data_IF_937868567493
#
_entry.id   IF_937868567493
#
_cell.length_a   1.000
_cell.length_b   1.000
_cell.length_c   1.000
_cell.angle_alpha   90.00
_cell.angle_beta   90.00
_cell.angle_gamma   90.00
#
_symmetry.space_group_name_H-M   'P 1'
#
loop_
_entity.id
_entity.type
_entity.pdbx_description
1 polymer ?
#
# COMPACT_ATOMS: atom_id res chain seq x y z
N UNK A 1 -5.16 -9.50 -8.85
CA UNK A 1 -6.14 -9.24 -9.69
C UNK A 1 -6.17 -7.80 -10.10
N UNK A 2 -6.80 -7.74 -11.32
CA UNK A 2 -6.92 -6.22 -11.99
C UNK A 2 -7.74 -5.86 -11.08
N UNK A 3 -7.34 -4.53 -10.86
CA UNK A 3 -8.49 -3.46 -9.76
C UNK A 3 -8.87 -2.54 -11.01
N UNK A 4 -10.01 -2.75 -11.53
CA UNK A 4 -11.04 -2.91 -12.30
C UNK A 4 -12.03 -1.26 -11.62
N UNK A 5 -11.48 -0.04 -12.13
CA UNK A 5 -12.01 1.00 -11.64
C UNK A 5 -13.12 1.36 -11.90
N UNK A 6 -14.19 0.91 -11.12
CA UNK A 6 -15.87 1.44 -11.08
C UNK A 6 -16.17 2.54 -10.81
N UNK A 7 -16.32 3.29 -12.30
CA UNK A 7 -16.57 4.77 -12.43
C UNK A 7 -18.08 4.81 -12.24
N UNK A 8 -18.24 5.94 -11.38
CA UNK A 8 -19.61 6.66 -10.96
C UNK A 8 -20.02 7.14 -11.78
N UNK A 9 -21.73 6.49 -12.37
CA UNK A 9 -22.63 7.15 -13.08
C UNK A 9 -23.08 8.52 -12.51
N UNK A 10 -23.96 9.03 -13.17
CA UNK A 10 -24.86 10.13 -12.86
C UNK A 10 -26.18 9.90 -11.82
N UNK A 11 -26.56 8.64 -11.79
CA UNK A 11 -27.52 8.21 -10.86
C UNK A 11 -27.11 7.83 -9.66
N UNK A 12 -25.24 7.25 -9.75
CA UNK A 12 -24.67 7.40 -8.32
C UNK A 12 -25.13 8.44 -8.14
N UNK A 13 -24.09 9.57 -8.92
CA UNK A 13 -24.17 11.23 -8.27
C UNK A 13 -25.66 11.53 -7.97
N UNK A 14 -26.90 11.27 -8.75
CA UNK A 14 -27.95 12.14 -8.12
C UNK A 14 -28.45 11.14 -6.58
N UNK A 15 -28.04 10.36 -6.40
CA UNK A 15 -28.18 9.93 -4.69
C UNK A 15 -27.38 10.17 -3.72
N UNK A 16 -26.35 10.90 -3.85
CA UNK A 16 -26.11 11.77 -3.32
C UNK A 16 -25.49 13.19 -3.12
N UNK A 17 -27.20 13.82 -3.82
CA UNK A 17 -26.81 15.45 -4.23
C UNK A 17 -27.75 15.81 -3.30
N UNK A 18 -28.32 15.41 -2.56
CA UNK A 18 -28.88 16.01 -1.43
C UNK A 18 -28.19 15.99 0.05
N UNK A 19 -26.96 15.96 0.11
CA UNK A 19 -26.28 15.68 1.30
C UNK A 19 -25.81 16.92 1.29
N UNK A 20 -25.77 18.02 2.56
CA UNK A 20 -25.82 19.19 3.24
C UNK A 20 -24.50 19.64 3.15
N UNK A 21 -24.08 20.34 2.80
CA UNK A 21 -22.45 21.49 3.23
C UNK A 21 -22.39 21.38 4.63
N UNK A 22 -20.97 20.82 4.90
CA UNK A 22 -20.60 20.79 6.42
C UNK A 22 -20.87 22.32 6.93
N UNK A 23 -21.12 22.25 8.14
CA UNK A 23 -21.29 23.61 9.00
C UNK A 23 -19.79 23.34 9.80
N UNK A 24 -19.62 24.92 10.21
CA UNK A 24 -18.77 25.09 11.58
C UNK A 24 -19.24 24.12 13.04
N UNK A 25 -20.36 24.26 12.98
CA UNK A 25 -20.91 23.17 14.10
C UNK A 25 -20.60 22.02 13.88
N UNK A 26 -20.53 21.34 12.59
CA UNK A 26 -20.46 19.61 12.25
C UNK A 26 -19.14 19.73 12.44
N UNK A 27 -17.98 20.29 12.16
CA UNK A 27 -16.74 20.54 12.37
C UNK A 27 -16.19 20.57 13.91
N UNK A 28 -16.78 21.24 14.89
CA UNK A 28 -16.94 21.10 15.98
C UNK A 28 -16.88 20.10 16.50
N UNK A 29 -17.98 19.51 15.99
CA UNK A 29 -18.51 18.42 16.79
C UNK A 29 -17.53 17.02 15.82
N UNK A 30 -16.92 17.19 15.31
CA UNK A 30 -16.05 15.53 14.32
C UNK A 30 -15.24 15.19 15.04
N UNK A 31 -15.08 13.85 15.37
CA UNK A 31 -14.32 12.54 15.90
C UNK A 31 -13.01 12.05 14.90
N UNK A 32 -11.95 11.88 15.11
CA UNK A 32 -11.05 11.15 14.35
C UNK A 32 -11.73 9.79 14.09
N UNK A 33 -11.67 9.33 13.37
CA UNK A 33 -12.46 8.27 12.58
C UNK A 33 -12.29 6.69 13.65
N UNK A 34 -10.74 6.98 14.40
CA UNK A 34 -10.65 5.64 15.31
C UNK A 34 -11.47 6.11 16.63
N UNK A 35 -11.84 6.93 16.75
CA UNK A 35 -12.71 7.84 18.08
C UNK A 35 -14.42 7.40 17.99
N UNK A 36 -14.76 7.36 16.20
CA UNK A 36 -15.61 6.97 16.14
C UNK A 36 -16.28 5.72 15.55
N UNK A 37 -15.12 5.08 15.17
CA UNK A 37 -15.37 3.17 14.94
C UNK A 37 -14.02 2.51 15.83
N UNK A 38 -14.21 2.67 16.87
CA UNK A 38 -12.89 2.10 16.95
C UNK A 38 -12.65 0.10 17.22
N UNK A 39 -13.60 -0.30 16.92
CA UNK A 39 -13.56 -1.84 16.44
C UNK A 39 -12.78 -1.78 14.91
N UNK A 40 -13.57 -0.66 14.19
CA UNK A 40 -13.23 -0.73 12.84
C UNK A 40 -11.78 -0.33 12.61
N UNK A 41 -11.38 0.33 13.35
CA UNK A 41 -10.05 1.78 13.23
C UNK A 41 -8.54 -0.15 13.49
N UNK A 42 -9.09 -0.85 14.62
CA UNK A 42 -8.17 -1.99 15.34
C UNK A 42 -8.32 -2.82 14.31
N UNK A 43 -9.29 -3.06 13.30
CA UNK A 43 -9.08 -4.16 12.19
C UNK A 43 -8.68 -3.23 10.69
N UNK A 44 -8.90 -2.68 10.49
CA UNK A 44 -8.09 -1.52 9.65
C UNK A 44 -6.99 -1.03 9.55
N UNK A 45 -6.29 -1.57 10.82
CA UNK A 45 -4.46 -1.31 11.10
C UNK A 45 -3.90 -1.90 10.06
N UNK A 46 -2.99 -1.03 9.33
CA UNK A 46 -2.32 -1.30 8.05
C UNK A 46 -1.57 -2.69 8.53
N UNK A 47 -0.90 -2.89 7.91
CA UNK A 47 0.86 -4.16 8.41
C UNK A 47 1.63 -3.34 9.00
N UNK A 48 1.92 -3.63 9.96
CA UNK A 48 2.48 -3.15 11.36
C UNK A 48 3.93 -2.61 10.47
N UNK A 49 4.67 -1.56 11.11
CA UNK A 49 5.98 -0.96 10.75
C UNK A 49 6.55 -1.75 10.77
N UNK A 50 8.04 -2.37 10.14
CA UNK A 50 8.91 -3.29 10.02
C UNK A 50 9.84 -3.05 11.17
N UNK A 51 10.27 -3.59 12.06
CA UNK A 51 11.18 -2.69 12.90
C UNK A 51 12.62 -2.88 11.96
N UNK A 52 12.90 -3.43 10.70
CA UNK A 52 14.34 -4.07 9.98
C UNK A 52 13.25 -3.97 8.72
N UNK A 53 12.84 -2.61 8.45
CA UNK A 53 12.66 -2.44 6.86
C UNK A 53 14.09 -2.56 5.83
N UNK A 54 13.49 -3.39 4.47
CA UNK A 54 14.79 -3.55 3.42
C UNK A 54 15.18 -2.06 3.11
N UNK A 55 16.45 -1.52 2.53
CA UNK A 55 16.32 -0.23 2.33
C UNK A 55 16.35 -0.31 0.82
N UNK A 56 15.68 0.80 0.02
CA UNK A 56 16.05 0.99 -1.30
C UNK A 56 17.77 1.80 -1.58
N UNK A 57 18.11 1.38 -2.17
CA UNK A 57 19.91 1.64 -2.62
C UNK A 57 19.84 1.97 -3.95
N UNK A 58 20.62 2.50 -4.94
CA UNK A 58 21.13 2.57 -5.96
C UNK A 58 22.48 1.38 -6.38
N UNK A 59 22.08 0.49 -6.54
CA UNK A 59 23.09 -0.43 -7.20
C UNK A 59 23.62 -0.12 -8.56
N UNK A 60 24.56 -0.33 -8.69
CA UNK A 60 25.03 -1.08 -10.69
C UNK A 60 25.45 -2.46 -10.30
N UNK A 61 24.52 -3.36 -11.32
CA UNK A 61 24.93 -4.64 -11.50
C UNK A 61 25.47 -4.70 -12.82
N UNK A 62 25.97 -5.83 -13.05
CA UNK A 62 25.89 -6.40 -14.45
C UNK A 62 24.79 -6.72 -15.59
N UNK A 63 24.62 -6.70 -16.87
CA UNK A 63 23.72 -6.45 -17.64
C UNK A 63 22.95 -8.22 -17.57
N UNK A 64 23.91 -9.30 -17.53
CA UNK A 64 23.58 -10.56 -17.94
C UNK A 64 22.45 -11.12 -16.36
N UNK A 65 23.52 -10.61 -15.12
CA UNK A 65 22.77 -10.43 -13.51
C UNK A 65 21.94 -10.28 -13.79
N UNK A 66 21.16 -8.93 -14.30
CA UNK A 66 20.19 -8.59 -14.41
C UNK A 66 19.09 -9.22 -15.00
N UNK A 67 19.45 -9.74 -16.54
CA UNK A 67 18.67 -10.61 -17.83
C UNK A 67 18.03 -12.02 -16.88
N UNK A 68 19.12 -12.62 -16.16
CA UNK A 68 18.82 -13.70 -15.67
C UNK A 68 18.31 -13.73 -14.28
N UNK A 69 18.12 -12.92 -13.80
CA UNK A 69 16.98 -12.51 -12.85
C UNK A 69 15.57 -12.22 -13.12
N UNK A 70 15.53 -10.94 -14.02
CA UNK A 70 14.16 -10.63 -14.62
C UNK A 70 13.68 -11.95 -15.38
N UNK A 71 14.38 -12.43 -16.10
CA UNK A 71 13.76 -13.50 -16.54
C UNK A 71 12.27 -14.43 -16.23
N UNK A 72 13.14 -14.89 -14.51
CA UNK A 72 12.41 -15.56 -13.55
C UNK A 72 10.57 -14.90 -13.32
N UNK A 73 10.67 -13.76 -14.12
CA UNK A 73 9.36 -12.97 -13.96
C UNK A 73 9.28 -11.88 -12.31
N UNK A 74 8.40 -11.91 -11.89
CA UNK A 74 7.72 -10.99 -10.80
C UNK A 74 8.12 -11.69 -9.74
N UNK A 75 8.75 -10.84 -8.57
CA UNK A 75 9.59 -11.14 -7.51
C UNK A 75 10.71 -11.43 -7.62
N UNK A 76 11.83 -11.22 -8.86
CA UNK A 76 13.02 -10.97 -8.98
C UNK A 76 13.64 -10.40 -7.83
N UNK A 77 13.78 -8.98 -7.83
CA UNK A 77 14.39 -7.83 -6.71
C UNK A 77 14.28 -9.11 -5.19
N UNK A 78 13.38 -9.91 -4.77
CA UNK A 78 13.41 -10.68 -4.02
C UNK A 78 14.65 -11.81 -3.83
N UNK A 79 14.55 -12.53 -5.10
CA UNK A 79 15.61 -13.47 -5.47
C UNK A 79 16.88 -12.93 -5.36
N UNK A 80 17.47 -12.33 -5.70
CA UNK A 80 18.63 -11.37 -5.98
C UNK A 80 18.80 -11.34 -4.85
N UNK A 81 18.13 -10.53 -3.71
CA UNK A 81 18.29 -10.07 -2.59
C UNK A 81 18.79 -11.74 -1.54
N UNK A 82 17.81 -12.35 -1.85
CA UNK A 82 18.09 -13.75 -0.50
C UNK A 82 18.92 -14.41 -1.59
N UNK A 83 19.10 -14.63 -2.83
CA UNK A 83 21.02 -14.89 -3.49
C UNK A 83 22.11 -14.18 -2.85
N UNK A 84 22.40 -13.03 -2.52
CA UNK A 84 23.16 -12.13 -1.58
C UNK A 84 23.28 -12.49 0.03
N UNK A 85 22.29 -12.71 0.71
CA UNK A 85 22.19 -12.88 1.94
C UNK A 85 22.84 -14.20 2.08
N UNK A 86 22.65 -15.57 1.39
CA UNK A 86 23.04 -16.60 0.74
C UNK A 86 24.70 -16.78 0.85
N UNK A 87 25.08 -15.74 0.22
CA UNK A 87 26.58 -15.67 -0.14
C UNK A 87 27.32 -14.71 1.20
N UNK A 88 26.47 -14.06 1.57
CA UNK A 88 26.86 -13.19 2.51
C UNK A 88 27.33 -14.18 4.03
N UNK A 89 26.73 -15.09 4.06
CA UNK A 89 26.00 -16.00 5.28
C UNK A 89 24.94 -15.37 5.89
N UNK A 90 24.63 -14.36 5.76
CA UNK A 90 23.25 -13.72 6.71
C UNK A 90 22.02 -14.88 6.44
N UNK A 91 21.18 -15.15 7.68
CA UNK A 91 20.10 -16.02 7.50
C UNK A 91 19.33 -14.70 7.51
#
# INVERSE_FOLDING_TARGET
>A
MPITRKDYTDADMAVVSDNPEWTEADFKNAKPFADAFPELARKLRGRPKSEDPKRQVTLRLDADVLEHFRAGGPGWQSRINANLRKVAGLK
#
